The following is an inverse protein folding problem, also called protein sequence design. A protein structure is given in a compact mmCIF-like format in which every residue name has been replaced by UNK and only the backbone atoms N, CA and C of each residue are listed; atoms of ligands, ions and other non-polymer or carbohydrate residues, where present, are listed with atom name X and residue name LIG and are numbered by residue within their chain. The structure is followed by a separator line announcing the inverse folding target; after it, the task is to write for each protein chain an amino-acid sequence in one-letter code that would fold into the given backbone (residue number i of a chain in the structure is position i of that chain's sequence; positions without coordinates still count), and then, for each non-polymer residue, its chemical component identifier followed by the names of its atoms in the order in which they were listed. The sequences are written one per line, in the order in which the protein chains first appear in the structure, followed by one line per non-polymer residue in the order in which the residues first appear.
data_IF_058810385332
#
_entry.id   IF_058810385332
#
_cell.length_a   1.000
_cell.length_b   1.000
_cell.length_c   1.000
_cell.angle_alpha   90.00
_cell.angle_beta   90.00
_cell.angle_gamma   90.00
#
_symmetry.space_group_name_H-M   'P 1'
#
loop_
_entity.id
_entity.type
_entity.pdbx_description
1 polymer ?
#
# COMPACT_ATOMS: atom_id res chain seq x y z
N UNK A 1 4.58 15.01 0.16
CA UNK A 1 5.96 14.09 0.10
C UNK A 1 5.91 13.71 1.42
N UNK A 2 6.30 12.34 1.28
CA UNK A 2 6.89 11.15 2.78
C UNK A 2 7.73 12.24 3.37
N UNK A 3 7.66 12.62 4.62
CA UNK A 3 9.12 12.63 5.03
C UNK A 3 8.52 12.55 6.75
N UNK A 4 8.66 11.30 7.33
CA UNK A 4 9.03 10.72 8.39
C UNK A 4 10.17 9.54 8.12
N UNK A 5 11.72 9.69 8.67
CA UNK A 5 12.92 8.70 8.88
C UNK A 5 12.59 7.83 9.17
N UNK A 6 11.84 7.86 10.36
CA UNK A 6 11.47 6.23 11.08
C UNK A 6 10.36 5.63 10.37
N UNK A 7 9.79 6.08 9.84
CA UNK A 7 8.35 4.76 9.34
C UNK A 7 8.94 4.92 7.85
N UNK A 8 8.91 3.39 7.02
CA UNK A 8 8.83 2.82 5.75
C UNK A 8 7.78 3.59 5.11
N UNK A 9 7.52 4.07 3.95
CA UNK A 9 6.66 4.86 3.39
C UNK A 9 6.74 4.84 1.77
N UNK A 10 5.93 4.20 1.49
CA UNK A 10 5.70 4.47 -0.17
C UNK A 10 4.13 5.21 -1.00
N UNK A 11 4.42 5.63 -1.98
CA UNK A 11 3.16 5.95 -2.76
C UNK A 11 2.68 5.06 -3.91
N UNK A 12 1.94 4.54 -4.09
CA UNK A 12 1.13 3.52 -4.86
C UNK A 12 -0.01 4.67 -6.14
N UNK A 13 0.37 4.47 -7.15
CA UNK A 13 -0.61 4.84 -8.09
C UNK A 13 -1.08 3.42 -8.75
N UNK A 14 -2.78 3.76 -8.26
CA UNK A 14 -3.45 2.47 -8.80
C UNK A 14 -3.81 2.33 -10.49
N UNK A 15 -4.20 3.54 -10.54
CA UNK A 15 -4.45 3.82 -12.72
C UNK A 15 -4.74 5.07 -12.66
N UNK A 16 -4.64 5.38 -13.97
CA UNK A 16 -4.99 6.92 -14.56
C UNK A 16 -5.96 7.36 -14.39
N UNK A 17 -6.69 8.51 -14.15
CA UNK A 17 -7.76 9.00 -14.29
C UNK A 17 -8.09 9.57 -15.60
N UNK A 18 -7.02 10.37 -15.98
CA UNK A 18 -6.77 10.43 -17.73
C UNK A 18 -7.32 9.27 -18.30
N UNK A 19 -7.49 7.98 -18.04
CA UNK A 19 -7.19 7.46 -19.23
C UNK A 19 -8.92 6.38 -18.83
N UNK A 20 -10.11 6.70 -19.91
CA UNK A 20 -11.59 6.55 -19.47
C UNK A 20 -11.81 5.41 -19.20
N UNK A 21 -10.60 4.42 -19.51
CA UNK A 21 -11.04 2.53 -19.52
C UNK A 21 -10.48 2.72 -18.04
N UNK A 22 -9.48 3.13 -17.29
CA UNK A 22 -8.66 2.84 -15.97
C UNK A 22 -10.10 3.72 -14.89
N UNK A 23 -10.12 4.77 -15.30
CA UNK A 23 -11.19 5.44 -14.54
C UNK A 23 -12.74 4.82 -14.30
N UNK A 24 -12.83 3.95 -15.12
CA UNK A 24 -14.03 3.28 -15.00
C UNK A 24 -13.75 1.71 -14.64
N UNK A 25 -12.60 1.49 -14.20
CA UNK A 25 -12.21 0.02 -13.29
C UNK A 25 -11.88 0.98 -12.20
N UNK A 26 -12.05 2.01 -11.63
CA UNK A 26 -11.71 2.83 -10.20
C UNK A 26 -13.01 2.63 -9.87
N UNK A 27 -13.73 2.47 -10.33
CA UNK A 27 -15.57 2.62 -9.89
C UNK A 27 -15.88 1.16 -10.17
N UNK A 28 -15.10 0.17 -10.24
CA UNK A 28 -15.13 -1.30 -10.35
C UNK A 28 -15.41 -2.08 -9.28
N UNK A 29 -16.26 -2.53 -8.20
CA UNK A 29 -15.85 -2.96 -6.82
C UNK A 29 -15.25 -4.22 -6.99
N UNK A 30 -15.10 -4.97 -7.83
CA UNK A 30 -14.23 -6.12 -7.90
C UNK A 30 -12.37 -5.83 -8.18
N UNK A 31 -12.71 -4.88 -9.07
CA UNK A 31 -11.15 -4.09 -9.36
C UNK A 31 -10.42 -3.58 -8.44
N UNK A 32 -11.64 -2.88 -7.44
CA UNK A 32 -11.28 -2.27 -6.15
C UNK A 32 -10.49 -3.19 -4.91
N UNK A 33 -11.59 -4.18 -5.24
CA UNK A 33 -11.11 -5.15 -4.44
C UNK A 33 -9.99 -6.36 -4.09
N UNK A 34 -9.81 -6.37 -5.78
CA UNK A 34 -8.26 -6.64 -5.97
C UNK A 34 -7.14 -5.86 -6.08
N UNK A 35 -7.17 -5.05 -5.95
CA UNK A 35 -5.97 -3.92 -5.64
C UNK A 35 -5.96 -3.71 -3.78
N UNK A 36 -7.02 -4.05 -3.06
CA UNK A 36 -6.89 -3.99 -1.75
C UNK A 36 -6.49 -5.49 -0.81
N UNK A 37 -6.14 -6.65 -1.78
CA UNK A 37 -6.00 -7.85 -1.58
C UNK A 37 -4.30 -7.53 -1.93
N UNK A 38 -4.04 -6.97 -2.98
CA UNK A 38 -2.71 -6.90 -3.52
C UNK A 38 -1.81 -6.15 -2.64
N UNK A 39 -2.04 -5.20 -2.10
CA UNK A 39 -1.64 -4.13 -1.25
C UNK A 39 -1.65 -4.86 0.14
N UNK A 40 -2.66 -5.44 0.66
CA UNK A 40 -2.57 -5.92 2.08
C UNK A 40 -1.23 -7.08 1.82
N UNK A 41 -1.84 -7.93 1.14
CA UNK A 41 -0.64 -9.26 0.66
C UNK A 41 1.18 -8.77 0.70
N UNK A 42 1.05 -7.39 0.06
CA UNK A 42 2.49 -6.37 0.28
C UNK A 42 2.80 -6.07 1.01
N UNK A 43 2.28 -5.16 2.17
CA UNK A 43 2.18 -5.06 3.64
C UNK A 43 2.62 -6.37 4.23
N UNK A 44 1.89 -7.68 4.15
CA UNK A 44 2.17 -8.63 4.97
C UNK A 44 3.38 -9.48 4.68
N UNK A 45 3.68 -9.48 3.14
CA UNK A 45 5.24 -9.64 3.06
C UNK A 45 6.36 -9.09 3.33
N UNK A 46 6.43 -7.69 3.43
CA UNK A 46 6.81 -6.38 4.12
C UNK A 46 7.23 -6.71 5.43
N UNK A 47 6.55 -6.97 6.40
CA UNK A 47 6.95 -7.28 8.09
C UNK A 47 7.25 -8.82 8.07
N UNK A 48 6.94 -9.87 7.39
CA UNK A 48 7.65 -10.79 7.42
C UNK A 48 9.26 -11.16 6.71
N UNK A 49 9.53 -10.40 6.41
CA UNK A 49 10.88 -10.33 5.96
C UNK A 49 11.98 -9.09 6.67
N UNK A 50 10.83 -8.25 7.00
CA UNK A 50 11.30 -7.10 8.15
C UNK A 50 10.15 -7.34 9.11
N UNK A 51 10.29 -8.24 10.12
CA UNK A 51 9.77 -7.87 11.43
C UNK A 51 10.01 -7.07 12.12
N UNK A 52 9.09 -6.08 12.66
CA UNK A 52 9.33 -4.67 13.45
C UNK A 52 10.39 -5.22 14.65
N UNK A 53 11.46 -4.60 14.38
CA UNK A 53 12.21 -4.42 15.84
C UNK A 53 11.48 -4.23 16.99
N UNK A 54 11.36 -4.92 17.61
CA UNK A 54 10.55 -4.47 19.02
C UNK A 54 11.07 -3.38 19.58
N UNK A 55 10.05 -2.25 19.74
CA UNK A 55 10.47 -1.13 20.19
C UNK A 55 10.93 -1.77 21.23
N UNK A 56 11.69 -1.34 21.64
CA UNK A 56 12.72 -1.08 23.48
C UNK A 56 12.28 -0.17 23.93
N UNK A 57 10.35 0.44 24.67
CA UNK A 57 10.48 1.23 24.93
C UNK A 57 11.20 1.45 26.36
N UNK A 58 12.49 1.62 26.36
CA UNK A 58 13.16 2.27 27.76
C UNK A 58 12.45 2.88 28.54
N UNK A 59 11.51 2.46 29.49
CA UNK A 59 11.00 3.06 30.52
C UNK A 59 12.40 3.95 31.66
#
# INVERSE_FOLDING_TARGET
MLRAPDIPSVLVETAFLSNPDEERRLRDPAFQARMAEALARGIQRYFEHNPPLARNRSL
#
